data_IF_697452279474
#
_entry.id   IF_697452279474
#
_cell.length_a   1.000
_cell.length_b   1.000
_cell.length_c   1.000
_cell.angle_alpha   90.00
_cell.angle_beta   90.00
_cell.angle_gamma   90.00
#
_symmetry.space_group_name_H-M   'P 1'
#
loop_
_entity.id
_entity.type
_entity.pdbx_description
1 polymer ?
#
# COMPACT_ATOMS: atom_id res chain seq x y z
N UNK A 1 18.50 12.15 -2.11
CA UNK A 1 19.32 10.78 -1.52
C UNK A 1 19.80 11.25 -0.60
N UNK A 2 19.44 11.07 0.71
CA UNK A 2 19.79 11.26 2.27
C UNK A 2 19.73 9.89 2.76
N UNK A 3 20.69 9.31 3.01
CA UNK A 3 20.48 8.01 3.94
C UNK A 3 20.45 8.43 5.80
N UNK A 4 19.20 8.39 6.26
CA UNK A 4 19.38 8.48 7.67
C UNK A 4 18.81 6.88 8.32
N UNK A 5 20.51 6.95 8.66
CA UNK A 5 20.90 5.88 9.08
C UNK A 5 20.43 5.00 10.45
N UNK A 6 20.29 3.88 10.98
CA UNK A 6 19.78 2.79 11.62
C UNK A 6 20.83 3.58 13.06
N UNK A 7 20.43 3.93 14.27
CA UNK A 7 20.55 3.75 15.67
C UNK A 7 19.71 2.43 16.74
N UNK A 8 20.25 1.61 16.78
CA UNK A 8 20.35 0.92 17.65
C UNK A 8 20.97 1.14 18.17
N UNK A 9 21.35 1.24 19.50
CA UNK A 9 21.87 1.46 21.00
C UNK A 9 21.01 2.00 22.39
N UNK A 10 20.77 0.83 22.31
CA UNK A 10 21.61 -0.10 23.69
C UNK A 10 21.20 1.06 24.94
N UNK A 11 20.06 1.24 25.83
CA UNK A 11 19.56 1.41 27.03
C UNK A 11 19.87 -0.02 28.09
N UNK A 12 20.83 0.17 28.99
CA UNK A 12 21.20 -0.29 30.04
C UNK A 12 19.74 -0.79 31.07
N UNK A 13 19.56 -1.85 31.27
CA UNK A 13 19.81 -3.00 32.20
C UNK A 13 19.86 -1.78 33.58
N UNK A 14 18.34 -1.65 34.17
CA UNK A 14 18.24 -1.60 35.76
C UNK A 14 17.17 -1.99 35.78
N UNK A 15 16.25 -3.50 36.63
CA UNK A 15 14.74 -3.57 37.01
C UNK A 15 15.43 -5.32 37.03
N UNK A 16 16.32 -5.93 37.47
CA UNK A 16 15.96 -7.15 38.31
C UNK A 16 15.57 -6.89 39.64
N UNK A 17 14.27 -6.70 39.81
CA UNK A 17 13.52 -6.84 40.23
C UNK A 17 12.81 -7.92 40.05
N UNK A 18 13.22 -8.95 40.63
CA UNK A 18 12.29 -10.65 40.57
C UNK A 18 10.60 -10.39 40.69
N UNK A 19 10.35 -10.72 39.31
CA UNK A 19 8.57 -10.59 39.04
C UNK A 19 8.39 -12.35 39.46
N UNK A 20 8.52 -12.91 41.02
CA UNK A 20 8.12 -13.13 41.70
C UNK A 20 6.50 -13.71 41.64
N UNK A 21 6.42 -14.61 40.99
CA UNK A 21 4.26 -15.03 40.97
C UNK A 21 4.38 -16.69 41.29
N UNK A 22 3.72 -16.51 42.68
CA UNK A 22 3.36 -17.73 43.30
C UNK A 22 2.12 -18.07 42.76
N UNK A 23 1.96 -19.66 42.11
CA UNK A 23 1.15 -20.29 41.53
C UNK A 23 -0.29 -20.37 42.57
N UNK A 24 -1.08 -19.84 42.04
CA UNK A 24 -2.56 -19.85 42.79
C UNK A 24 -3.58 -21.28 43.15
N UNK A 25 -2.75 -22.22 42.45
CA UNK A 25 -2.84 -23.61 43.32
C UNK A 25 -1.69 -23.66 44.10
N UNK A 26 -0.71 -23.09 44.83
CA UNK A 26 -0.09 -23.43 45.64
C UNK A 26 -0.77 -24.30 46.77
N UNK A 27 -2.03 -23.70 47.31
CA UNK A 27 -3.22 -24.11 48.55
C UNK A 27 -3.63 -25.67 48.16
N UNK A 28 -3.08 -26.16 46.43
CA UNK A 28 -3.74 -27.48 45.92
C UNK A 28 -2.53 -28.20 45.46
N UNK A 29 -1.55 -27.90 46.59
CA UNK A 29 -0.10 -28.76 46.14
C UNK A 29 1.04 -28.35 44.80
N UNK A 30 0.17 -27.54 44.21
CA UNK A 30 0.81 -26.87 43.55
C UNK A 30 2.66 -26.58 43.68
N UNK A 31 3.85 -27.04 44.00
CA UNK A 31 4.70 -26.69 44.30
C UNK A 31 6.32 -26.07 44.25
N UNK A 32 5.88 -25.13 42.90
CA UNK A 32 6.19 -24.14 42.55
C UNK A 32 6.10 -23.11 42.42
N UNK A 33 6.33 -22.61 43.86
CA UNK A 33 6.11 -21.25 44.83
C UNK A 33 7.00 -19.93 44.35
N UNK A 34 7.72 -19.79 43.20
CA UNK A 34 8.52 -19.53 42.58
C UNK A 34 8.36 -19.80 41.14
N UNK A 35 7.56 -18.33 40.19
CA UNK A 35 7.36 -18.55 38.80
C UNK A 35 8.42 -17.74 38.26
N UNK A 36 8.89 -17.74 37.65
CA UNK A 36 9.80 -16.90 36.71
C UNK A 36 9.06 -16.32 35.60
N UNK A 37 9.37 -15.60 34.75
CA UNK A 37 8.20 -15.13 33.51
C UNK A 37 8.38 -15.89 32.26
N UNK A 38 9.94 -16.59 32.20
CA UNK A 38 10.17 -17.43 31.17
C UNK A 38 9.73 -18.74 31.71
N UNK A 39 9.50 -19.40 32.61
CA UNK A 39 9.09 -20.71 32.52
C UNK A 39 7.56 -21.04 32.96
N UNK A 40 6.82 -19.53 32.93
CA UNK A 40 5.25 -19.90 33.38
C UNK A 40 4.48 -20.22 32.43
N UNK A 41 5.02 -20.93 31.16
CA UNK A 41 4.59 -21.72 29.83
C UNK A 41 4.37 -23.31 30.16
N UNK A 42 5.77 -23.65 31.01
CA UNK A 42 6.43 -25.02 31.40
C UNK A 42 5.41 -25.15 32.14
N UNK A 43 5.14 -24.24 33.37
CA UNK A 43 5.11 -24.92 34.87
C UNK A 43 3.27 -24.75 34.57
N UNK A 44 2.87 -24.43 33.84
CA UNK A 44 0.93 -24.03 33.41
C UNK A 44 0.68 -25.60 32.92
N UNK A 45 1.84 -25.77 31.88
CA UNK A 45 1.42 -27.53 31.08
C UNK A 45 2.20 -28.72 32.02
N UNK A 46 2.74 -28.14 33.11
CA UNK A 46 3.07 -29.61 34.07
C UNK A 46 2.38 -30.39 33.94
N UNK A 47 2.66 -31.60 34.26
CA UNK A 47 1.56 -32.80 35.14
C UNK A 47 1.18 -32.46 36.58
N UNK A 48 2.16 -31.62 37.09
CA UNK A 48 1.70 -31.36 38.69
C UNK A 48 1.01 -30.51 38.86
N UNK A 49 0.59 -29.37 37.61
CA UNK A 49 -0.22 -28.15 38.28
C UNK A 49 -1.21 -28.72 37.28
N UNK A 50 -1.68 -29.41 36.09
CA UNK A 50 -2.38 -30.12 35.76
C UNK A 50 -3.76 -31.17 36.92
N UNK A 51 -2.36 -32.03 37.91
CA UNK A 51 -3.04 -32.44 38.86
C UNK A 51 -3.32 -31.57 39.60
N UNK A 52 -2.95 -30.57 40.53
CA UNK A 52 -3.30 -29.47 41.53
C UNK A 52 -4.76 -28.97 41.21
N UNK A 53 -5.09 -28.89 39.38
CA UNK A 53 -6.09 -27.97 39.08
C UNK A 53 -7.50 -29.03 38.92
N UNK A 54 -7.29 -30.60 38.70
CA UNK A 54 -8.27 -31.14 39.32
C UNK A 54 -8.54 -31.91 40.42
N UNK A 55 -7.54 -31.69 41.35
CA UNK A 55 -8.06 -31.47 42.92
C UNK A 55 -8.91 -30.06 43.10
N UNK A 56 -8.35 -28.99 43.02
CA UNK A 56 -9.26 -28.01 42.85
C UNK A 56 -10.54 -28.09 42.10
N UNK A 57 -10.43 -28.72 41.45
CA UNK A 57 -11.93 -28.65 40.47
C UNK A 57 -12.60 -30.00 41.12
N UNK A 58 -11.91 -30.37 41.97
CA UNK A 58 -12.78 -31.92 42.62
C UNK A 58 -12.92 -31.35 43.96
N UNK A 59 -12.54 -30.57 44.40
CA UNK A 59 -13.07 -29.65 45.76
C UNK A 59 -13.86 -28.80 45.54
N UNK A 60 -13.90 -28.23 45.05
CA UNK A 60 -15.18 -27.35 44.32
C UNK A 60 -16.04 -28.90 44.24
N UNK A 61 -15.88 -29.58 43.46
CA UNK A 61 -17.01 -30.40 43.37
C UNK A 61 -17.67 -30.96 44.18
N UNK A 62 -16.97 -31.01 45.48
CA UNK A 62 -17.29 -32.14 46.69
C UNK A 62 -18.00 -30.82 47.67
N UNK A 63 -17.59 -29.46 47.69
CA UNK A 63 -18.42 -28.74 48.11
C UNK A 63 -19.86 -28.22 47.44
N UNK A 64 -19.66 -28.53 46.15
CA UNK A 64 -21.15 -28.16 45.02
C UNK A 64 -21.70 -29.51 45.50
N UNK A 65 -21.10 -30.79 45.98
CA UNK A 65 -22.35 -32.06 46.30
C UNK A 65 -21.89 -31.98 48.13
N UNK A 66 -21.98 -31.48 48.65
CA UNK A 66 -21.74 -31.77 50.06
C UNK A 66 -22.31 -31.14 50.93
N UNK A 67 -23.63 -31.18 50.88
CA UNK A 67 -24.57 -30.28 51.94
C UNK A 67 -25.39 -31.31 52.61
N UNK A 68 -25.46 -31.73 53.95
CA UNK A 68 -26.53 -32.60 54.23
C UNK A 68 -26.23 -31.66 55.80
N UNK A 69 -26.59 -30.54 56.33
CA UNK A 69 -26.59 -30.30 57.55
C UNK A 69 -26.98 -28.97 57.73
N UNK A 70 -27.78 -28.48 57.69
CA UNK A 70 -28.39 -27.58 59.24
C UNK A 70 -28.02 -26.33 59.36
N UNK A 71 -27.20 -25.66 58.53
CA UNK A 71 -26.36 -24.68 59.05
C UNK A 71 -26.39 -23.57 57.69
N UNK A 72 -27.09 -23.84 56.91
CA UNK A 72 -27.32 -23.53 55.43
C UNK A 72 -28.05 -22.57 54.63
N UNK A 73 -27.83 -21.38 55.25
CA UNK A 73 -28.18 -20.50 54.18
C UNK A 73 -27.36 -19.39 53.70
N UNK A 74 -26.61 -18.82 54.81
CA UNK A 74 -25.52 -18.25 53.81
C UNK A 74 -24.58 -19.23 52.89
N UNK A 75 -23.80 -19.84 53.43
CA UNK A 75 -23.14 -21.09 52.73
C UNK A 75 -23.92 -21.82 51.27
N UNK A 76 -25.11 -21.32 51.45
CA UNK A 76 -25.94 -21.82 49.86
C UNK A 76 -25.64 -20.44 48.73
N UNK A 77 -25.91 -19.53 49.71
CA UNK A 77 -25.95 -18.46 48.29
C UNK A 77 -24.27 -17.81 48.28
N UNK A 78 -23.14 -17.93 48.56
CA UNK A 78 -22.10 -18.01 48.28
C UNK A 78 -22.09 -19.43 47.01
N UNK A 79 -22.22 -20.30 47.37
CA UNK A 79 -22.16 -20.88 46.41
C UNK A 79 -22.88 -21.44 45.08
N UNK A 80 -24.21 -20.51 44.79
CA UNK A 80 -25.23 -19.93 43.89
C UNK A 80 -24.55 -18.75 43.54
N UNK A 81 -23.90 -17.88 44.26
CA UNK A 81 -22.82 -17.05 43.83
C UNK A 81 -22.04 -17.26 42.54
N UNK A 82 -21.37 -18.41 43.49
CA UNK A 82 -19.88 -19.61 42.69
C UNK A 82 -20.38 -19.65 41.28
N UNK A 83 -21.34 -20.29 41.13
CA UNK A 83 -21.54 -21.41 40.05
C UNK A 83 -22.14 -20.05 39.16
N UNK A 84 -22.65 -19.19 38.92
CA UNK A 84 -22.95 -17.79 38.28
C UNK A 84 -22.29 -16.87 37.93
N UNK A 85 -21.07 -17.16 38.97
CA UNK A 85 -19.55 -16.09 38.38
C UNK A 85 -18.78 -17.17 37.35
N UNK A 86 -18.70 -18.20 37.45
CA UNK A 86 -18.40 -19.30 36.88
C UNK A 86 -18.93 -19.33 35.26
N UNK A 87 -20.26 -19.31 35.87
CA UNK A 87 -20.74 -19.22 33.73
C UNK A 87 -20.84 -17.95 33.55
N UNK A 88 -20.51 -17.23 34.14
CA UNK A 88 -20.27 -15.80 33.67
C UNK A 88 -18.76 -15.87 32.46
N UNK A 89 -18.13 -16.13 33.42
CA UNK A 89 -16.54 -15.83 33.57
C UNK A 89 -16.62 -17.04 32.23
N UNK A 90 -17.03 -18.22 31.68
CA UNK A 90 -17.03 -18.87 30.68
C UNK A 90 -17.65 -18.10 29.75
N UNK A 91 -18.83 -17.35 29.54
CA UNK A 91 -19.42 -16.41 28.34
C UNK A 91 -18.17 -15.56 28.13
N UNK A 92 -18.00 -14.79 29.48
CA UNK A 92 -16.73 -13.83 28.94
C UNK A 92 -15.60 -14.10 28.17
N UNK A 93 -15.02 -15.34 28.55
CA UNK A 93 -14.13 -16.13 27.84
C UNK A 93 -13.98 -16.79 26.23
N UNK A 94 -15.49 -17.30 26.43
CA UNK A 94 -15.84 -18.19 24.78
C UNK A 94 -16.33 -16.36 24.08
N UNK A 95 -16.53 -15.14 24.45
CA UNK A 95 -16.76 -13.97 23.62
C UNK A 95 -15.37 -13.46 23.14
N UNK A 96 -14.59 -13.17 24.29
CA UNK A 96 -13.03 -13.11 24.12
C UNK A 96 -12.61 -14.19 22.71
N UNK A 97 -12.52 -15.02 22.79
CA UNK A 97 -12.21 -16.10 22.12
C UNK A 97 -12.49 -15.79 20.23
N UNK A 98 -13.88 -15.77 20.32
CA UNK A 98 -14.73 -15.64 19.18
C UNK A 98 -14.39 -13.84 18.78
N UNK A 99 -14.02 -12.70 19.65
CA UNK A 99 -13.61 -11.58 19.13
C UNK A 99 -12.20 -11.87 19.01
N UNK A 100 -11.51 -12.63 19.28
CA UNK A 100 -9.74 -12.34 18.94
C UNK A 100 -9.83 -13.26 17.38
N UNK A 101 -10.99 -14.06 17.38
CA UNK A 101 -11.05 -14.65 16.11
C UNK A 101 -11.25 -13.56 14.76
N UNK A 102 -12.16 -13.21 15.00
CA UNK A 102 -12.73 -12.13 14.09
C UNK A 102 -11.38 -10.96 14.03
N UNK A 103 -10.57 -10.48 14.87
CA UNK A 103 -9.30 -9.26 14.90
C UNK A 103 -8.26 -9.83 13.80
N UNK A 104 -8.30 -11.46 14.17
CA UNK A 104 -7.36 -12.10 13.10
C UNK A 104 -7.91 -12.44 11.06
N UNK A 105 -9.24 -12.41 11.80
CA UNK A 105 -9.41 -12.17 10.25
C UNK A 105 -9.79 -11.01 9.46
N UNK A 106 -10.17 -9.82 10.65
CA UNK A 106 -10.00 -8.61 9.98
C UNK A 106 -8.51 -8.01 9.43
N UNK A 107 -7.65 -8.59 10.11
CA UNK A 107 -6.18 -8.21 9.91
C UNK A 107 -5.68 -8.70 8.30
N UNK A 108 -6.50 -9.91 8.26
CA UNK A 108 -5.77 -10.66 6.60
C UNK A 108 -6.83 -9.84 6.04
N UNK A 109 -8.08 -9.53 6.29
CA UNK A 109 -8.88 -8.29 4.56
C UNK A 109 -7.92 -7.33 5.32
N UNK A 110 -7.70 -6.82 5.93
CA UNK A 110 -7.01 -5.62 6.11
C UNK A 110 -5.87 -5.50 4.68
N UNK A 111 -4.81 -6.70 5.26
CA UNK A 111 -3.67 -6.59 4.23
C UNK A 111 -4.16 -6.84 2.86
N UNK A 112 -4.95 -8.12 2.26
CA UNK A 112 -5.64 -8.02 1.20
C UNK A 112 -6.06 -6.99 0.39
N UNK A 113 -6.77 -5.99 1.54
CA UNK A 113 -6.97 -4.30 0.68
C UNK A 113 -6.20 -3.63 0.67
N UNK A 114 -4.73 -3.72 0.99
CA UNK A 114 -3.54 -3.23 0.63
C UNK A 114 -2.86 -3.43 0.06
N UNK A 115 -2.68 -4.57 -0.31
CA UNK A 115 -2.34 -5.33 -1.95
C UNK A 115 -3.41 -4.84 -3.13
N UNK A 116 -4.98 -4.87 -2.88
CA UNK A 116 -5.34 -4.48 -4.10
C UNK A 116 -5.69 -2.87 -4.27
N UNK A 117 -5.12 -2.06 -2.98
CA UNK A 117 -5.07 -0.77 -2.92
C UNK A 117 -3.65 -0.48 -3.88
N UNK A 118 -2.36 -1.01 -3.60
CA UNK A 118 -1.59 -1.09 -4.40
C UNK A 118 -1.43 -1.65 -6.05
N UNK A 119 -1.85 -2.49 -5.92
CA UNK A 119 -2.25 -2.74 -7.28
C UNK A 119 -2.80 -1.89 -8.50
N UNK A 120 -4.11 -1.13 -7.67
CA UNK A 120 -5.06 -0.05 -8.67
C UNK A 120 -4.46 0.94 -8.54
N UNK A 121 -3.26 1.37 -7.77
CA UNK A 121 -2.67 2.90 -7.79
C UNK A 121 -1.38 2.18 -8.69
N UNK A 122 -0.58 1.01 -9.07
CA UNK A 122 0.24 0.64 -9.92
C UNK A 122 -0.72 0.92 -11.29
N UNK A 123 -1.54 0.47 -11.87
CA UNK A 123 -2.39 0.70 -12.84
C UNK A 123 -2.47 2.12 -13.10
N UNK A 124 -3.31 2.75 -12.01
CA UNK A 124 -3.54 4.10 -12.46
C UNK A 124 -2.48 5.02 -12.91
N UNK A 125 -1.52 4.81 -12.32
CA UNK A 125 -0.04 5.57 -12.83
C UNK A 125 0.61 4.80 -14.23
N UNK A 126 0.31 3.42 -14.52
CA UNK A 126 0.38 3.06 -15.93
C UNK A 126 -0.60 4.14 -16.74
N UNK A 127 -2.30 4.06 -16.55
CA UNK A 127 -2.81 5.01 -17.36
C UNK A 127 -2.61 6.09 -17.34
N UNK A 128 -2.23 6.82 -16.21
CA UNK A 128 -1.46 8.10 -16.65
C UNK A 128 -0.57 8.32 -17.17
N UNK A 129 0.71 7.76 -17.12
CA UNK A 129 1.82 7.76 -18.11
C UNK A 129 1.46 7.60 -19.83
N UNK A 130 0.47 6.52 -19.67
CA UNK A 130 -0.11 5.89 -21.42
C UNK A 130 -0.44 7.32 -21.84
N UNK A 131 -1.68 8.04 -20.82
CA UNK A 131 -2.36 9.07 -21.40
C UNK A 131 -1.68 10.26 -21.60
N UNK A 132 -0.20 10.62 -20.74
CA UNK A 132 0.62 11.52 -21.49
C UNK A 132 1.40 11.21 -22.64
N UNK A 133 1.83 10.42 -22.69
CA UNK A 133 2.47 9.57 -24.03
C UNK A 133 1.52 9.65 -25.58
N UNK A 134 0.04 9.13 -25.33
CA UNK A 134 -0.64 9.96 -26.44
C UNK A 134 -0.85 11.10 -27.06
N UNK A 135 -0.90 12.02 -25.61
CA UNK A 135 -1.38 13.50 -25.81
C UNK A 135 -0.11 14.24 -26.30
N UNK A 136 1.24 13.65 -26.22
CA UNK A 136 2.64 14.16 -26.83
C UNK A 136 2.35 13.66 -28.34
N UNK A 137 2.13 12.58 -28.28
CA UNK A 137 2.21 11.70 -29.38
C UNK A 137 1.32 13.02 -30.91
N UNK A 138 -0.49 13.27 -29.96
CA UNK A 138 -1.19 13.95 -30.64
C UNK A 138 -0.59 15.35 -31.35
N UNK A 139 0.14 15.64 -30.11
CA UNK A 139 0.83 17.35 -30.18
C UNK A 139 1.88 17.61 -31.37
N UNK A 140 2.59 16.15 -31.08
CA UNK A 140 3.68 16.04 -32.56
C UNK A 140 2.44 15.65 -33.81
N UNK A 141 2.03 15.03 -33.67
CA UNK A 141 1.12 15.22 -35.29
C UNK A 141 0.48 16.40 -35.70
N UNK A 142 -0.21 17.04 -34.40
CA UNK A 142 -0.29 18.34 -34.70
C UNK A 142 -0.08 19.61 -35.27
N UNK A 143 1.75 19.70 -34.92
CA UNK A 143 2.53 20.38 -34.95
C UNK A 143 3.16 19.85 -36.55
N UNK A 144 3.54 18.49 -36.54
CA UNK A 144 4.05 18.14 -38.13
C UNK A 144 2.44 18.82 -39.12
N UNK A 145 1.45 18.65 -38.96
CA UNK A 145 0.18 18.78 -39.84
C UNK A 145 0.58 20.46 -40.28
N UNK A 146 0.69 20.98 -39.27
CA UNK A 146 0.65 22.35 -39.39
C UNK A 146 2.06 23.11 -40.01
N UNK A 147 3.17 22.65 -39.95
CA UNK A 147 4.52 22.34 -40.92
C UNK A 147 3.87 22.24 -42.60
N UNK A 148 3.64 21.24 -42.77
CA UNK A 148 2.97 20.31 -43.68
C UNK A 148 2.22 21.76 -44.67
N UNK A 149 1.09 22.18 -43.63
CA UNK A 149 -0.05 22.79 -44.09
C UNK A 149 0.74 23.90 -44.97
N UNK A 150 1.66 24.72 -44.02
CA UNK A 150 2.42 26.25 -44.25
C UNK A 150 3.33 25.44 -45.47
N UNK A 151 3.87 24.73 -45.82
CA UNK A 151 4.49 23.87 -46.94
C UNK A 151 4.10 24.02 -48.15
N UNK A 152 2.70 23.27 -47.83
CA UNK A 152 1.47 23.52 -48.77
C UNK A 152 1.22 24.77 -49.65
N UNK A 153 1.11 25.81 -48.69
CA UNK A 153 0.74 27.34 -48.90
C UNK A 153 1.83 27.95 -49.70
N UNK A 154 3.38 27.72 -48.92
CA UNK A 154 4.55 28.06 -50.12
C UNK A 154 4.83 27.97 -51.01
N UNK A 155 4.36 26.38 -51.47
CA UNK A 155 4.50 25.80 -52.83
C UNK A 155 3.42 26.25 -53.41
N UNK A 156 2.03 26.23 -53.14
CA UNK A 156 0.90 26.79 -53.88
C UNK A 156 1.09 28.75 -54.75
N UNK A 157 1.88 29.03 -54.01
CA UNK A 157 2.30 30.91 -53.59
C UNK A 157 3.60 30.88 -54.69
N UNK A 158 4.60 29.62 -54.90
CA UNK A 158 5.79 29.98 -55.85
C UNK A 158 5.05 29.51 -57.18
N UNK A 159 3.91 28.60 -57.43
CA UNK A 159 3.60 28.24 -58.23
C UNK A 159 2.33 29.33 -58.94
N UNK A 160 2.38 29.67 -58.02
CA UNK A 160 1.18 31.08 -58.82
C UNK A 160 2.53 32.35 -59.07
N UNK A 161 3.50 32.80 -58.30
CA UNK A 161 4.52 33.29 -58.76
C UNK A 161 4.98 32.76 -59.94
N UNK A 162 5.87 31.59 -60.41
CA UNK A 162 6.16 31.46 -61.56
C UNK A 162 5.26 31.10 -62.42
N UNK A 163 3.98 30.91 -62.75
CA UNK A 163 3.12 31.09 -63.77
C UNK A 163 2.59 32.04 -63.86
N UNK A 164 2.58 33.67 -63.42
CA UNK A 164 3.04 34.89 -63.30
C UNK A 164 4.10 35.19 -64.64
N UNK A 165 4.83 34.38 -64.65
CA UNK A 165 6.21 34.48 -65.71
C UNK A 165 6.09 33.42 -66.85
N UNK A 166 4.76 32.82 -67.28
CA UNK A 166 4.55 32.11 -68.36
C UNK A 166 3.35 32.38 -68.24
N UNK A 167 2.81 33.11 -69.27
CA UNK A 167 1.34 33.73 -69.79
C UNK A 167 0.92 33.26 -71.03
N UNK A 168 -0.25 32.48 -71.08
CA UNK A 168 -0.93 32.32 -72.60
C UNK A 168 -1.66 33.52 -72.95
N UNK A 169 -1.30 33.90 -74.19
CA UNK A 169 -2.02 34.69 -74.74
C UNK A 169 -3.54 34.14 -75.33
N UNK A 170 -4.21 34.98 -75.59
CA UNK A 170 -6.04 34.44 -76.14
C UNK A 170 -5.76 33.91 -77.40
N UNK A 171 -4.59 33.72 -78.31
CA UNK A 171 -4.44 33.09 -79.29
C UNK A 171 -3.51 31.95 -78.63
N UNK A 172 -3.21 31.73 -78.03
CA UNK A 172 -2.07 29.90 -77.78
C UNK A 172 -1.01 30.96 -77.28
N UNK A 173 -0.55 31.82 -77.92
CA UNK A 173 0.90 32.15 -77.68
C UNK A 173 1.61 32.28 -76.02
N UNK A 174 2.31 31.47 -76.27
CA UNK A 174 2.99 31.30 -74.81
C UNK A 174 3.84 32.50 -74.66
N UNK A 175 3.92 33.49 -73.43
CA UNK A 175 4.75 34.55 -72.87
C UNK A 175 5.65 33.95 -72.17
N UNK A 176 6.67 33.91 -72.22
CA UNK A 176 7.77 33.44 -71.55
C UNK A 176 8.28 35.13 -70.39
N UNK A 177 8.07 35.77 -69.60
CA UNK A 177 8.72 36.93 -69.12
C UNK A 177 10.16 36.49 -68.63
N UNK A 178 11.59 36.86 -68.89
CA UNK A 178 12.60 36.63 -68.58
C UNK A 178 12.61 38.00 -67.22
N UNK A 179 12.61 37.82 -66.13
CA UNK A 179 12.91 38.58 -65.29
C UNK A 179 14.05 39.12 -64.52
N UNK A 180 14.43 40.05 -63.75
CA UNK A 180 15.99 40.29 -63.42
C UNK A 180 16.81 40.04 -64.33
N UNK A 181 16.65 40.19 -65.65
CA UNK A 181 17.81 40.76 -66.78
C UNK A 181 18.71 41.56 -66.24
N UNK A 182 18.45 42.68 -65.67
CA UNK A 182 19.45 43.92 -65.74
C UNK A 182 20.62 43.67 -64.73
N UNK A 183 19.58 43.04 -63.85
CA UNK A 183 20.85 42.79 -61.97
C UNK A 183 22.09 41.11 -62.98
N UNK A 184 21.25 40.27 -63.10
CA UNK A 184 21.93 39.18 -63.81
C UNK A 184 23.10 39.69 -65.03
N UNK A 185 22.51 40.83 -66.07
CA UNK A 185 23.66 41.02 -66.73
C UNK A 185 24.57 42.43 -66.07
N UNK A 186 24.61 43.01 -65.10
CA UNK A 186 25.27 43.22 -64.30
C UNK A 186 26.73 42.78 -63.60
N UNK A 187 25.52 41.47 -62.60
CA UNK A 187 26.61 40.31 -62.44
C UNK A 187 27.71 39.65 -63.45
N UNK A 188 26.86 39.50 -64.41
CA UNK A 188 27.82 38.75 -65.23
C UNK A 188 28.80 40.17 -66.64
N UNK A 189 28.78 40.86 -66.41
CA UNK A 189 29.67 42.17 -66.48
C UNK A 189 30.77 42.10 -65.33
N UNK A 190 30.44 41.76 -64.05
CA UNK A 190 31.18 42.39 -62.85
C UNK A 190 32.11 41.09 -62.93
N UNK A 191 31.78 39.62 -63.23
CA UNK A 191 32.66 38.69 -62.67
C UNK A 191 33.57 38.55 -64.28
N UNK A 192 33.24 39.04 -65.49
CA UNK A 192 33.92 39.72 -66.25
C UNK A 192 35.31 40.07 -66.18
N UNK A 193 34.86 40.93 -65.45
CA UNK A 193 36.24 42.61 -64.65
C UNK A 193 37.02 41.81 -63.73
N UNK A 194 36.74 40.74 -62.88
CA UNK A 194 37.56 40.56 -61.97
C UNK A 194 38.54 38.94 -62.01
N UNK A 195 38.51 38.57 -63.76
CA UNK A 195 39.50 37.51 -64.08
C UNK A 195 40.61 38.37 -64.75
N UNK A 196 41.65 38.84 -64.26
CA UNK A 196 42.80 38.81 -64.83
C UNK A 196 44.10 38.04 -63.89
#
# INVERSE_FOLDING_TARGET
>A
MDEVSNKCDNIHSTSDASNKRTCPLAVYDCRDVQLYESSLQEHYTSEQHQKSLVRCAQSIMESMNGVSSEADTDMKEEKTSLVENYEKLSIITRNTETIHDQLIQTDVEMLRCDQQNSTLLQELNNIQTTNSLEKAYRDTISFNQNILRQDIIMLEQQVADESQIIKEGPDGTIVWKIINVREKTYDAQSERQTSI
#
